data_IF_697144330134
#
_entry.id   IF_697144330134
#
_cell.length_a   1.000
_cell.length_b   1.000
_cell.length_c   1.000
_cell.angle_alpha   90.00
_cell.angle_beta   90.00
_cell.angle_gamma   90.00
#
_symmetry.space_group_name_H-M   'P 1'
#
loop_
_entity.id
_entity.type
_entity.pdbx_description
1 polymer ?
#
# COMPACT_ATOMS: atom_id res chain seq x y z
N UNK A 1 66.49 44.69 16.63
CA UNK A 1 65.80 44.73 15.47
C UNK A 1 64.60 44.42 15.84
N UNK A 2 64.08 45.95 15.28
CA UNK A 2 62.41 45.99 15.72
C UNK A 2 61.95 45.47 14.41
N UNK A 3 60.20 45.02 14.38
CA UNK A 3 59.29 45.27 13.85
C UNK A 3 58.43 44.14 13.69
N UNK A 4 57.46 44.69 14.48
CA UNK A 4 55.83 44.85 14.15
C UNK A 4 55.20 44.11 14.13
N UNK A 5 53.72 44.09 14.57
CA UNK A 5 53.18 42.97 14.86
C UNK A 5 51.68 43.17 13.53
N UNK A 6 51.17 42.22 13.06
CA UNK A 6 50.39 42.85 12.21
C UNK A 6 48.78 42.29 12.74
N UNK A 7 48.16 42.98 13.34
CA UNK A 7 47.00 42.78 13.81
C UNK A 7 45.77 41.91 12.54
N UNK A 8 45.31 40.92 12.75
CA UNK A 8 44.47 40.47 11.94
C UNK A 8 42.94 41.08 12.35
N UNK A 9 42.66 42.54 11.78
CA UNK A 9 41.46 42.31 11.96
C UNK A 9 39.96 41.70 11.42
N UNK A 10 39.66 41.00 12.15
CA UNK A 10 38.43 40.18 12.27
C UNK A 10 37.50 40.79 11.76
N UNK A 11 36.88 40.97 10.55
CA UNK A 11 35.40 41.70 10.13
C UNK A 11 34.48 41.10 10.56
N UNK A 12 33.84 41.44 11.26
CA UNK A 12 33.01 41.02 12.07
C UNK A 12 31.71 41.14 10.88
N UNK A 13 31.28 40.44 10.11
CA UNK A 13 29.95 40.58 9.02
C UNK A 13 28.75 40.60 10.15
N UNK A 14 28.00 41.43 10.51
CA UNK A 14 27.19 41.79 11.16
C UNK A 14 25.98 41.20 10.20
N UNK A 15 25.64 39.72 10.23
CA UNK A 15 24.40 38.96 9.69
C UNK A 15 22.82 39.67 10.64
N UNK A 16 22.17 40.68 9.60
CA UNK A 16 21.22 40.93 10.23
C UNK A 16 19.73 39.89 9.78
N UNK A 17 19.92 39.03 11.07
CA UNK A 17 18.87 37.65 11.19
C UNK A 17 17.78 38.93 11.11
N UNK A 18 17.05 38.99 10.26
CA UNK A 18 16.06 39.54 10.03
C UNK A 18 14.76 38.47 10.53
N UNK A 19 14.34 39.07 11.62
CA UNK A 19 13.52 37.42 12.43
C UNK A 19 12.36 37.76 11.47
N UNK A 20 11.28 36.04 11.18
CA UNK A 20 10.19 35.95 10.96
C UNK A 20 9.19 36.78 12.19
N UNK A 21 8.39 37.28 11.72
CA UNK A 21 7.13 37.83 12.70
C UNK A 21 6.74 36.22 13.09
N UNK A 22 6.68 36.22 15.05
CA UNK A 22 5.94 35.05 15.19
C UNK A 22 4.49 34.98 14.71
N UNK A 23 3.51 35.66 14.90
CA UNK A 23 2.39 36.41 14.04
C UNK A 23 2.27 35.32 12.78
N UNK A 24 3.38 35.66 12.20
CA UNK A 24 3.40 35.61 10.58
C UNK A 24 3.42 34.15 10.50
N UNK A 25 4.16 33.28 11.24
CA UNK A 25 4.50 31.88 11.29
C UNK A 25 3.23 31.13 11.91
N UNK A 26 2.11 31.59 12.98
CA UNK A 26 1.49 31.34 13.11
C UNK A 26 -0.01 31.33 12.26
N UNK A 27 0.12 32.03 11.77
CA UNK A 27 -0.81 32.31 10.37
C UNK A 27 -0.58 31.43 9.52
N UNK A 28 0.44 31.04 8.87
CA UNK A 28 0.96 30.06 7.93
C UNK A 28 0.04 28.89 8.41
N UNK A 29 0.71 28.47 9.18
CA UNK A 29 0.59 26.97 10.44
C UNK A 29 -1.07 27.01 10.83
N UNK A 30 -1.30 28.47 10.48
CA UNK A 30 -3.03 27.68 11.11
C UNK A 30 -3.68 27.26 9.61
N UNK A 31 -3.27 28.02 8.30
CA UNK A 31 -3.94 27.86 7.14
C UNK A 31 -3.26 26.42 6.66
N UNK A 32 -1.92 25.82 7.14
CA UNK A 32 -1.40 24.75 6.53
C UNK A 32 -2.23 23.95 7.12
N UNK A 33 -2.76 23.70 8.19
CA UNK A 33 -3.69 22.92 9.28
C UNK A 33 -5.13 22.92 8.92
N UNK A 34 -5.67 23.93 8.18
CA UNK A 34 -6.93 23.62 7.75
C UNK A 34 -6.79 22.73 6.31
N UNK A 35 -5.80 23.07 5.43
CA UNK A 35 -5.52 22.63 4.23
C UNK A 35 -5.55 20.85 4.22
N UNK A 36 -4.15 20.38 4.98
CA UNK A 36 -4.33 19.22 5.74
C UNK A 36 -5.55 18.11 5.92
N UNK A 37 -6.30 18.80 6.61
CA UNK A 37 -7.31 18.03 6.86
C UNK A 37 -8.04 16.97 5.97
N UNK A 38 -8.45 18.19 4.91
CA UNK A 38 -9.16 18.08 3.83
C UNK A 38 -8.55 16.74 3.20
N UNK A 39 -7.17 17.08 3.00
CA UNK A 39 -5.97 15.87 1.81
C UNK A 39 -6.22 14.32 2.59
N UNK A 40 -6.12 14.55 3.61
CA UNK A 40 -5.65 13.30 4.49
C UNK A 40 -7.26 12.37 4.15
N UNK A 41 -8.17 12.88 4.51
CA UNK A 41 -9.49 12.73 4.02
C UNK A 41 -9.42 11.83 2.85
N UNK A 42 -8.95 12.48 1.89
CA UNK A 42 -8.86 11.82 0.61
C UNK A 42 -8.09 11.07 -0.08
N UNK A 43 -7.13 10.96 1.05
CA UNK A 43 -5.58 9.89 0.79
C UNK A 43 -6.10 8.46 1.36
N UNK A 44 -6.93 9.02 2.73
CA UNK A 44 -7.40 7.30 3.19
C UNK A 44 -7.71 6.68 2.40
N UNK A 45 -9.08 7.29 1.53
CA UNK A 45 -10.13 6.37 0.52
C UNK A 45 -8.91 6.08 -0.57
N UNK A 46 -8.03 6.74 -1.15
CA UNK A 46 -7.13 6.39 -1.79
C UNK A 46 -6.62 4.62 -1.75
N UNK A 47 -5.57 4.87 -0.86
CA UNK A 47 -5.25 3.75 -0.28
C UNK A 47 -5.66 2.64 0.41
N UNK A 48 -7.52 2.66 0.69
CA UNK A 48 -8.33 1.59 0.45
C UNK A 48 -8.38 1.09 -0.78
N UNK A 49 -8.97 1.80 -1.74
CA UNK A 49 -8.92 1.43 -2.71
C UNK A 49 -7.79 0.88 -3.52
N UNK A 50 -6.37 1.34 -3.17
CA UNK A 50 -5.07 0.42 -3.37
C UNK A 50 -5.03 -0.88 -3.05
N UNK A 51 -5.20 -1.14 -1.57
CA UNK A 51 -5.49 -2.27 -0.71
C UNK A 51 -6.43 -3.34 -1.48
N UNK A 52 -7.59 -2.85 -1.83
CA UNK A 52 -8.55 -3.97 -2.41
C UNK A 52 -7.90 -3.99 -4.22
N UNK A 53 -7.57 -3.39 -4.80
CA UNK A 53 -6.88 -3.65 -6.43
C UNK A 53 -6.00 -4.54 -6.26
N UNK A 54 -4.90 -4.17 -5.04
CA UNK A 54 -3.65 -5.54 -5.03
C UNK A 54 -3.80 -6.43 -4.47
N UNK A 55 -4.93 -6.77 -3.90
CA UNK A 55 -5.75 -8.33 -3.39
C UNK A 55 -6.62 -8.72 -4.51
N UNK A 56 -7.34 -7.71 -5.20
CA UNK A 56 -7.92 -8.03 -6.60
C UNK A 56 -6.93 -8.72 -7.64
N UNK A 57 -5.42 -8.35 -7.75
CA UNK A 57 -4.49 -8.39 -8.47
C UNK A 57 -4.12 -10.10 -7.83
N UNK A 58 -3.62 -10.14 -6.69
CA UNK A 58 -3.16 -11.21 -6.15
C UNK A 58 -4.22 -12.47 -6.34
N UNK A 59 -5.20 -12.08 -6.21
CA UNK A 59 -6.33 -13.29 -6.50
C UNK A 59 -6.27 -14.04 -7.62
N UNK A 60 -6.75 -12.91 -8.95
CA UNK A 60 -6.29 -13.14 -10.07
C UNK A 60 -5.04 -13.92 -10.78
N UNK A 61 -3.90 -13.55 -10.12
CA UNK A 61 -2.64 -14.32 -10.07
C UNK A 61 -2.64 -15.59 -9.55
N UNK A 62 -3.90 -15.94 -8.74
CA UNK A 62 -4.05 -16.88 -7.58
C UNK A 62 -5.03 -18.29 -8.68
N UNK A 63 -5.82 -17.70 -9.61
CA UNK A 63 -6.56 -18.16 -10.33
C UNK A 63 -5.93 -18.44 -11.88
N UNK A 64 -5.07 -17.95 -12.42
CA UNK A 64 -4.37 -17.94 -13.15
C UNK A 64 -3.27 -19.40 -12.67
N UNK A 65 -2.98 -19.07 -11.89
CA UNK A 65 -2.24 -20.54 -11.05
C UNK A 65 -3.14 -21.90 -11.22
N UNK A 66 -4.27 -21.52 -10.84
CA UNK A 66 -5.06 -22.82 -10.38
C UNK A 66 -5.23 -23.09 -12.25
N UNK A 67 -5.77 -22.67 -13.27
CA UNK A 67 -5.91 -22.95 -14.62
C UNK A 67 -4.82 -23.24 -14.81
N UNK A 68 -3.30 -23.04 -14.57
CA UNK A 68 -2.10 -23.65 -14.57
C UNK A 68 -2.06 -25.38 -14.32
N UNK A 69 -2.53 -25.21 -13.35
CA UNK A 69 -2.58 -26.46 -12.28
C UNK A 69 -3.24 -27.63 -13.33
N UNK A 70 -4.80 -27.25 -13.70
CA UNK A 70 -5.61 -27.65 -13.81
C UNK A 70 -5.17 -28.22 -15.62
N UNK A 71 -4.32 -27.55 -15.72
CA UNK A 71 -3.88 -27.98 -17.54
C UNK A 71 -2.45 -28.87 -17.14
N UNK A 72 -1.96 -28.61 -16.12
CA UNK A 72 -0.74 -30.35 -15.97
C UNK A 72 -1.20 -31.02 -15.14
N UNK A 73 -2.56 -30.98 -14.88
CA UNK A 73 -3.58 -32.41 -14.28
C UNK A 73 -5.10 -32.40 -14.42
N UNK A 74 -5.20 -32.78 -15.55
CA UNK A 74 -6.49 -32.41 -16.16
C UNK A 74 -7.41 -33.67 -15.59
N UNK A 75 -8.52 -32.94 -15.19
CA UNK A 75 -9.55 -33.51 -14.33
C UNK A 75 -9.60 -33.46 -12.62
N UNK A 76 -8.56 -32.90 -12.17
CA UNK A 76 -8.13 -32.23 -10.92
C UNK A 76 -9.42 -31.50 -10.41
N UNK A 77 -10.02 -31.97 -9.38
CA UNK A 77 -11.26 -30.68 -8.75
C UNK A 77 -10.45 -30.43 -7.66
N UNK A 78 -9.15 -30.50 -6.71
CA UNK A 78 -8.68 -30.10 -6.07
C UNK A 78 -7.23 -30.26 -5.81
N UNK A 79 -5.89 -29.37 -5.66
CA UNK A 79 -5.11 -29.62 -5.12
C UNK A 79 -4.57 -29.98 -3.74
N UNK A 80 -4.13 -31.31 -3.39
CA UNK A 80 -4.34 -31.90 -2.68
C UNK A 80 -3.15 -31.43 -1.39
N UNK A 81 -2.19 -30.76 -1.29
CA UNK A 81 -1.41 -29.66 -0.57
C UNK A 81 -0.80 -28.79 -1.06
N UNK A 82 -0.42 -27.37 -0.49
CA UNK A 82 0.54 -26.56 -0.53
C UNK A 82 0.99 -26.29 -1.00
N UNK A 83 2.18 -27.48 -0.62
CA UNK A 83 3.47 -27.40 -1.20
C UNK A 83 3.65 -28.17 -2.92
N UNK A 84 2.44 -28.68 -3.03
CA UNK A 84 2.68 -29.24 -4.91
C UNK A 84 1.72 -27.60 -5.49
N UNK A 85 1.25 -26.91 -5.04
CA UNK A 85 0.84 -25.21 -5.58
C UNK A 85 1.75 -24.46 -5.41
N UNK A 86 3.01 -24.57 -4.49
CA UNK A 86 4.06 -23.49 -4.47
C UNK A 86 4.69 -23.64 -5.47
N UNK A 87 5.26 -24.61 -6.27
CA UNK A 87 5.66 -24.46 -7.66
C UNK A 87 5.54 -23.32 -8.51
N UNK A 88 4.09 -23.01 -8.77
CA UNK A 88 3.31 -22.44 -9.78
C UNK A 88 3.46 -21.15 -9.38
N UNK A 89 4.32 -20.38 -8.33
CA UNK A 89 4.41 -18.95 -7.69
C UNK A 89 6.16 -19.02 -8.06
N UNK A 90 6.58 -18.17 -8.93
CA UNK A 90 7.98 -17.40 -8.30
C UNK A 90 8.12 -16.88 -7.31
N UNK A 91 7.71 -16.34 -7.07
CA UNK A 91 7.97 -15.49 -5.34
C UNK A 91 7.31 -15.75 -4.52
N UNK A 92 6.60 -17.29 -4.63
CA UNK A 92 5.56 -17.53 -3.43
C UNK A 92 4.07 -17.23 -3.46
N UNK A 93 3.25 -17.57 -2.83
CA UNK A 93 1.74 -17.56 -2.87
C UNK A 93 1.65 -15.90 -2.70
N UNK A 94 0.63 -14.93 -2.97
CA UNK A 94 0.37 -13.91 -3.20
C UNK A 94 -0.11 -13.90 -1.47
N UNK A 95 -0.31 -13.00 -0.75
CA UNK A 95 -0.68 -12.48 0.42
C UNK A 95 -1.64 -11.02 0.12
N UNK A 96 -2.60 -11.06 1.30
CA UNK A 96 -3.37 -10.10 1.56
C UNK A 96 -2.67 -9.00 2.04
N UNK A 97 -3.35 -7.92 1.66
CA UNK A 97 -2.24 -6.43 2.16
C UNK A 97 -2.74 -6.14 3.81
N UNK A 98 -4.04 -6.35 3.83
CA UNK A 98 -4.96 -5.90 4.91
C UNK A 98 -5.05 -7.28 5.73
N UNK A 99 -4.47 -8.84 5.62
CA UNK A 99 -4.66 -9.93 6.49
C UNK A 99 -3.35 -10.80 6.09
N UNK A 100 -2.18 -10.15 6.19
CA UNK A 100 -0.77 -10.97 5.71
C UNK A 100 -0.84 -12.44 6.51
N UNK A 101 -1.31 -12.91 7.57
CA UNK A 101 -1.19 -14.32 8.52
C UNK A 101 -2.71 -15.18 8.17
N UNK A 102 -3.60 -14.76 6.99
CA UNK A 102 -4.28 -15.44 6.75
C UNK A 102 -4.25 -16.09 5.42
N UNK A 103 -3.89 -16.90 4.78
CA UNK A 103 -4.44 -17.72 3.35
C UNK A 103 -5.54 -17.27 2.54
N UNK A 104 -5.84 -17.41 1.61
CA UNK A 104 -6.89 -17.05 0.87
C UNK A 104 -7.94 -18.28 0.68
N UNK A 105 -9.42 -17.74 0.85
CA UNK A 105 -10.39 -19.07 0.67
C UNK A 105 -10.78 -19.88 -0.72
N UNK A 106 -10.87 -21.14 -0.74
CA UNK A 106 -10.39 -22.03 -1.77
C UNK A 106 -9.73 -22.08 -2.38
N UNK A 107 -8.55 -21.99 -1.95
CA UNK A 107 -6.94 -21.30 -2.45
C UNK A 107 -7.13 -22.96 -3.25
N UNK A 108 -6.87 -24.30 -2.61
CA UNK A 108 -7.00 -25.40 -3.37
C UNK A 108 -7.62 -26.17 -4.10
N UNK A 109 -9.34 -25.38 -4.10
CA UNK A 109 -10.41 -25.78 -4.79
C UNK A 109 -10.40 -25.27 -5.68
N UNK A 110 -10.35 -25.96 -6.61
CA UNK A 110 -10.62 -25.86 -8.30
C UNK A 110 -11.68 -25.68 -9.06
N UNK A 111 -13.01 -26.15 -8.40
CA UNK A 111 -14.49 -25.96 -8.19
C UNK A 111 -14.87 -24.41 -7.92
N UNK A 112 -13.94 -23.88 -7.13
CA UNK A 112 -14.62 -22.77 -6.75
C UNK A 112 -13.75 -21.56 -6.90
N UNK A 113 -14.38 -20.78 -6.96
CA UNK A 113 -13.17 -19.14 -7.01
C UNK A 113 -12.36 -19.00 -5.75
N UNK A 114 -11.56 -18.37 -5.50
CA UNK A 114 -10.58 -17.68 -4.71
C UNK A 114 -11.18 -16.54 -4.21
N UNK A 115 -11.29 -16.49 -2.98
CA UNK A 115 -11.64 -15.40 -1.61
C UNK A 115 -11.08 -15.04 -1.09
N UNK A 116 -11.42 -14.14 -0.27
CA UNK A 116 -10.54 -12.94 0.42
C UNK A 116 -11.36 -12.87 1.64
N UNK A 117 -11.29 -12.69 3.01
CA UNK A 117 -12.04 -12.69 4.35
C UNK A 117 -11.60 -11.29 4.61
N UNK A 118 -11.14 -10.10 4.30
CA UNK A 118 -11.09 -9.11 4.17
C UNK A 118 -12.50 -8.37 2.76
N UNK A 119 -11.69 -8.38 1.66
CA UNK A 119 -12.54 -8.27 0.50
C UNK A 119 -13.55 -8.43 -0.33
N UNK A 120 -13.63 -9.92 -0.13
CA UNK A 120 -14.78 -10.99 -0.30
C UNK A 120 -14.09 -11.34 -1.94
N UNK A 121 -15.25 -11.20 -3.23
CA UNK A 121 -15.26 -12.08 -4.20
C UNK A 121 -14.48 -11.64 -5.52
N UNK A 122 -13.53 -12.42 -6.18
CA UNK A 122 -12.81 -11.58 -7.24
C UNK A 122 -14.22 -10.60 -7.92
N UNK A 123 -15.35 -11.01 -8.39
CA UNK A 123 -16.47 -10.57 -8.88
C UNK A 123 -16.87 -9.14 -8.30
N UNK A 124 -16.54 -8.85 -6.60
CA UNK A 124 -17.28 -7.72 -6.49
C UNK A 124 -16.32 -6.84 -6.53
N UNK A 125 -14.66 -7.21 -6.69
CA UNK A 125 -13.93 -6.23 -6.49
C UNK A 125 -13.15 -5.93 -8.03
N UNK A 126 -13.70 -6.68 -9.37
CA UNK A 126 -13.90 -6.07 -10.31
C UNK A 126 -14.32 -5.59 -11.20
N UNK A 127 -15.83 -5.13 -10.37
CA UNK A 127 -16.64 -4.08 -11.21
C UNK A 127 -16.64 -3.19 -10.50
N UNK A 128 -15.98 -2.09 -9.38
CA UNK A 128 -15.40 -1.09 -9.64
C UNK A 128 -16.87 -0.41 -9.49
N UNK A 129 -17.47 -1.00 -8.30
CA UNK A 129 -18.39 0.72 -7.49
C UNK A 129 -18.56 -0.47 -6.36
N UNK A 130 -18.91 0.54 -5.02
CA UNK A 130 -19.27 -0.16 -3.44
C UNK A 130 -20.56 -0.05 -3.47
N UNK A 131 -20.59 -1.16 -2.24
CA UNK A 131 -21.59 -1.59 -2.01
C UNK A 131 -22.34 -2.55 -1.89
N UNK A 132 -21.82 -3.64 -1.65
CA UNK A 132 -22.45 -4.66 -1.57
C UNK A 132 -22.56 -4.75 0.62
N UNK A 133 -23.21 -4.07 1.25
CA UNK A 133 -23.85 -3.88 2.27
C UNK A 133 -24.97 -4.64 2.20
N UNK A 134 -25.29 -5.59 2.66
CA UNK A 134 -26.60 -6.42 2.63
C UNK A 134 -26.34 -8.02 1.61
N UNK A 135 -26.32 -9.10 1.76
CA UNK A 135 -27.28 -9.87 2.42
C UNK A 135 -27.22 -10.90 3.51
N UNK A 136 -27.47 -11.21 4.48
CA UNK A 136 -27.89 -12.37 5.83
C UNK A 136 -26.55 -12.44 6.60
#
# INVERSE_FOLDING_TARGET
MRLTGRGLRAGKSRHSIEGFSLVELLVVLAIIAAASTMITTAVVRALQQQDQRACLTNMLTIEAAKDEYVRDHPGATSIPDIATFRPYFRFGIPRCPNNPNSDYVNLLDLTKPVTCSVHGTIKGLSGGQVSEASNQ
#
